data_IF_731732891291
#
_entry.id   IF_731732891291
#
_cell.length_a   1.000
_cell.length_b   1.000
_cell.length_c   1.000
_cell.angle_alpha   90.00
_cell.angle_beta   90.00
_cell.angle_gamma   90.00
#
_symmetry.space_group_name_H-M   'P 1'
#
loop_
_entity.id
_entity.type
_entity.pdbx_description
1 polymer ?
#
# COMPACT_ATOMS: atom_id res chain seq x y z
N UNK A 1 4.00 -2.53 -10.82
CA UNK A 1 3.86 -3.10 -9.49
C UNK A 1 2.53 -3.42 -9.67
N UNK A 2 2.08 -4.20 -8.85
CA UNK A 2 0.43 -4.57 -8.76
C UNK A 2 0.69 -4.16 -7.22
N UNK A 3 -0.65 -3.80 -6.20
CA UNK A 3 -0.77 -3.80 -5.02
C UNK A 3 -0.69 -4.83 -4.15
N UNK A 4 -0.24 -5.72 -4.86
CA UNK A 4 -0.28 -7.21 -4.11
C UNK A 4 0.87 -7.22 -3.60
N UNK A 5 1.95 -7.21 -4.99
CA UNK A 5 3.28 -6.96 -4.47
C UNK A 5 3.75 -5.97 -3.76
N UNK A 6 2.89 -4.87 -3.84
CA UNK A 6 3.41 -4.07 -2.89
C UNK A 6 3.30 -4.15 -1.71
N UNK A 7 2.29 -4.90 -1.67
CA UNK A 7 1.92 -5.23 0.14
C UNK A 7 2.78 -6.03 0.74
N UNK A 8 2.71 -6.96 -0.25
CA UNK A 8 3.51 -8.12 0.07
C UNK A 8 5.84 -7.48 0.71
N UNK A 9 5.77 -6.71 -0.49
CA UNK A 9 7.07 -6.09 -1.04
C UNK A 9 7.55 -5.32 0.90
N UNK A 10 6.35 -4.79 1.16
CA UNK A 10 5.96 -3.62 2.60
C UNK A 10 6.39 -4.19 3.70
N UNK A 11 6.20 -5.41 3.89
CA UNK A 11 6.40 -6.10 4.99
C UNK A 11 5.24 -5.34 6.03
N UNK A 12 4.07 -4.96 5.95
CA UNK A 12 3.50 -4.34 6.27
C UNK A 12 1.75 -5.06 6.47
N UNK A 13 1.07 -5.06 7.77
CA UNK A 13 -0.46 -5.63 7.67
C UNK A 13 -1.06 -4.66 7.10
N UNK A 14 -2.40 -4.87 6.48
CA UNK A 14 -3.64 -4.25 6.30
C UNK A 14 -3.47 -2.83 7.00
N UNK A 15 -3.52 -3.45 8.33
CA UNK A 15 -3.99 -2.70 9.26
C UNK A 15 -2.83 -1.41 9.53
N UNK A 16 -1.41 -1.64 9.54
CA UNK A 16 -0.60 -0.87 9.53
C UNK A 16 -0.58 -0.06 8.10
N UNK A 17 -0.74 -0.52 7.22
CA UNK A 17 -1.13 0.25 5.72
C UNK A 17 -2.21 1.22 5.80
N UNK A 18 -3.06 0.72 6.27
CA UNK A 18 -4.20 1.60 6.65
C UNK A 18 -4.30 2.48 7.21
N UNK A 19 -3.18 2.57 8.57
CA UNK A 19 -3.24 3.73 9.28
C UNK A 19 -1.79 4.68 8.81
N UNK A 20 -0.82 4.12 8.15
CA UNK A 20 0.06 5.13 7.55
C UNK A 20 -0.20 6.21 6.52
N UNK A 21 -1.39 5.20 5.48
CA UNK A 21 -1.85 5.98 4.21
C UNK A 21 -2.92 6.57 4.52
N UNK A 22 -3.78 6.83 5.65
CA UNK A 22 -4.90 6.85 5.68
C UNK A 22 -6.02 6.09 4.88
N UNK A 23 -6.01 5.15 4.64
CA UNK A 23 -6.69 4.03 3.49
C UNK A 23 -7.63 3.28 4.47
N UNK A 24 -9.37 3.27 4.03
CA UNK A 24 -9.58 2.25 5.01
C UNK A 24 -8.84 1.24 5.06
N UNK A 25 -8.82 0.15 5.68
CA UNK A 25 -8.54 -1.16 6.32
C UNK A 25 -9.44 -2.19 4.60
N UNK A 26 -10.54 -1.87 4.67
CA UNK A 26 -11.41 -2.55 4.01
C UNK A 26 -10.81 -2.26 2.47
N UNK A 27 -10.40 -1.18 2.09
CA UNK A 27 -10.17 -0.74 0.75
C UNK A 27 -8.47 -1.61 0.44
N UNK A 28 -7.77 -1.61 1.41
CA UNK A 28 -6.74 -2.71 1.40
C UNK A 28 -6.97 -3.78 1.51
N UNK A 29 -7.87 -4.70 1.51
CA UNK A 29 -8.34 -5.61 1.82
C UNK A 29 -8.77 -6.41 0.23
N UNK A 30 -9.57 -5.27 0.28
CA UNK A 30 -10.40 -5.74 -1.27
C UNK A 30 -9.37 -5.61 -2.35
N UNK A 31 -8.13 -4.49 -2.75
CA UNK A 31 -7.25 -4.58 -3.51
C UNK A 31 -6.43 -6.14 -3.29
N UNK A 32 -5.66 -6.10 -1.71
CA UNK A 32 -5.38 -7.47 -2.00
C UNK A 32 -6.05 -8.84 -2.52
N UNK A 33 -7.33 -8.54 -2.44
CA UNK A 33 -7.73 -9.53 -2.51
C UNK A 33 -8.68 -9.76 -4.33
N UNK A 34 -7.99 -8.80 -4.95
CA UNK A 34 -8.51 -8.62 -6.10
C UNK A 34 -9.93 -8.28 -6.40
N UNK A 35 -10.48 -7.94 -5.65
CA UNK A 35 -12.02 -7.23 -5.55
C UNK A 35 -11.64 -6.05 -6.08
N UNK A 36 -11.32 -4.86 -5.91
CA UNK A 36 -10.78 -3.79 -6.58
C UNK A 36 -9.87 -3.70 -7.22
N UNK A 37 -9.78 -2.63 -8.22
CA UNK A 37 -8.59 -2.40 -8.82
C UNK A 37 -7.89 -1.19 -8.57
N UNK A 38 -6.99 -1.79 -7.69
CA UNK A 38 -5.92 -0.37 -7.35
C UNK A 38 -5.27 0.65 -8.41
N UNK A 39 -5.53 2.10 -8.58
CA UNK A 39 -4.64 2.00 -9.95
C UNK A 39 -3.18 2.24 -8.77
N UNK A 40 -2.77 2.70 -10.81
CA UNK A 40 -1.03 2.41 -10.83
C UNK A 40 -0.99 3.96 -10.01
N UNK A 41 -1.28 4.67 -10.28
CA UNK A 41 -0.32 5.69 -9.48
C UNK A 41 -0.78 5.92 -7.85
N UNK A 42 -1.59 5.22 -7.45
CA UNK A 42 -1.62 5.07 -6.23
C UNK A 42 -0.98 4.32 -5.61
N UNK A 43 -0.44 2.90 -5.93
CA UNK A 43 0.50 1.83 -5.73
C UNK A 43 1.98 2.99 -6.16
N UNK A 44 2.27 3.74 -6.76
CA UNK A 44 3.70 4.33 -7.57
C UNK A 44 3.70 5.48 -5.81
N UNK A 45 2.70 6.34 -5.53
CA UNK A 45 2.47 7.05 -4.72
C UNK A 45 2.82 6.69 -3.68
N UNK A 46 2.18 5.47 -2.90
CA UNK A 46 2.58 4.98 -1.92
C UNK A 46 4.33 4.33 -1.81
N UNK A 47 4.33 3.66 -3.10
CA UNK A 47 5.52 3.44 -3.06
C UNK A 47 7.21 4.62 -2.67
N UNK A 48 6.38 5.40 -3.51
CA UNK A 48 7.40 6.65 -2.64
C UNK A 48 7.33 7.24 -1.36
N UNK A 49 6.31 7.25 -1.26
CA UNK A 49 6.03 7.35 0.63
C UNK A 49 6.95 6.91 1.65
N UNK A 50 7.10 5.33 0.56
CA UNK A 50 7.83 4.41 1.80
C UNK A 50 9.23 4.58 1.82
N UNK A 51 9.52 4.74 0.76
CA UNK A 51 11.28 5.23 0.57
C UNK A 51 11.64 6.31 1.10
N UNK A 52 10.61 7.33 1.07
CA UNK A 52 10.86 8.57 1.93
C UNK A 52 11.14 8.55 3.23
N UNK A 53 10.62 7.32 4.04
CA UNK A 53 10.26 7.26 5.22
C UNK A 53 12.12 6.58 5.47
N UNK A 54 12.65 5.78 4.46
CA UNK A 54 13.65 4.64 4.77
C UNK A 54 14.64 5.82 4.43
N UNK A 55 14.59 6.69 3.76
CA UNK A 55 16.29 8.05 3.52
C UNK A 55 15.99 8.07 4.79
N UNK A 56 14.54 8.84 5.59
CA UNK A 56 14.93 10.05 6.31
C UNK A 56 15.43 9.66 7.36
N UNK A 57 16.03 8.47 7.87
CA UNK A 57 16.21 7.51 9.11
C UNK A 57 18.10 7.83 8.91
#
# INVERSE_FOLDING_TARGET
>A
MTIQEFIKTSGMTHKQLSERFGIPKRTIEDWSRGVRKCPEYVVNMMMELLERDKIEK
#
